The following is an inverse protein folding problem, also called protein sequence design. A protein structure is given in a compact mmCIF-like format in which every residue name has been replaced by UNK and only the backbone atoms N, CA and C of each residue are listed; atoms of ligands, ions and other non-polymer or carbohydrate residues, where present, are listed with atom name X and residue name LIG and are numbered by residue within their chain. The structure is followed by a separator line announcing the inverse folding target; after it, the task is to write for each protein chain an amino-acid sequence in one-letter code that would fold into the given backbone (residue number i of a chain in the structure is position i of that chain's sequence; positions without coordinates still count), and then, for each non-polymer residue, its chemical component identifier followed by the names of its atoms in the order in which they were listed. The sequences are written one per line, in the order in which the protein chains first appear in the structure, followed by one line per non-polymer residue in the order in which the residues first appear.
data_IF_240727607475
#
_entry.id   IF_240727607475
#
_cell.length_a   1.000
_cell.length_b   1.000
_cell.length_c   1.000
_cell.angle_alpha   90.00
_cell.angle_beta   90.00
_cell.angle_gamma   90.00
#
_symmetry.space_group_name_H-M   'P 1'
#
loop_
_entity.id
_entity.type
_entity.pdbx_description
1 polymer ?
#
# COMPACT_ATOMS: atom_id res chain seq x y z
N UNK A 1 12.26 2.19 12.72
CA UNK A 1 12.04 2.75 11.22
C UNK A 1 12.76 1.69 10.28
N UNK A 2 14.48 1.35 10.76
CA UNK A 2 14.60 0.87 9.76
C UNK A 2 14.67 -0.99 9.37
N UNK A 3 13.84 -1.87 10.31
CA UNK A 3 12.60 -2.77 10.04
C UNK A 3 11.95 -2.87 8.85
N UNK A 4 11.12 -1.43 9.06
CA UNK A 4 10.57 -1.53 7.68
C UNK A 4 10.91 -1.21 6.77
N UNK A 5 11.90 -0.36 6.67
CA UNK A 5 12.56 -0.40 5.07
C UNK A 5 13.36 -2.16 5.02
N UNK A 6 13.87 -2.13 5.73
CA UNK A 6 14.73 -3.95 5.41
C UNK A 6 13.62 -4.79 4.32
N UNK A 7 12.09 -4.89 5.48
CA UNK A 7 11.14 -5.65 5.03
C UNK A 7 10.18 -4.98 3.87
N UNK A 8 10.37 -3.62 3.67
CA UNK A 8 9.88 -3.05 2.29
C UNK A 8 10.90 -3.38 0.98
N UNK A 9 12.30 -3.46 1.27
CA UNK A 9 13.15 -4.00 0.45
C UNK A 9 13.12 -5.41 0.19
N UNK A 10 12.87 -6.00 1.05
CA UNK A 10 12.48 -7.46 0.80
C UNK A 10 11.18 -7.96 0.18
N UNK A 11 10.11 -7.44 0.39
CA UNK A 11 9.22 -7.45 -0.33
C UNK A 11 9.38 -7.12 -1.80
N UNK A 12 9.72 -6.26 -2.51
CA UNK A 12 10.18 -5.32 -3.56
C UNK A 12 10.97 -6.61 -4.24
N UNK A 13 11.53 -7.28 -3.64
CA UNK A 13 12.56 -7.88 -4.17
C UNK A 13 11.93 -9.44 -5.14
N UNK A 14 11.07 -9.79 -3.68
CA UNK A 14 10.09 -11.19 -3.51
C UNK A 14 8.73 -10.78 -4.97
N UNK A 15 8.76 -10.07 -5.30
CA UNK A 15 7.40 -9.19 -6.08
C UNK A 15 8.07 -9.13 -7.37
N UNK A 16 9.62 -8.80 -7.81
CA UNK A 16 10.16 -8.69 -9.05
C UNK A 16 10.64 -9.91 -9.32
N UNK A 17 11.20 -10.40 -8.49
CA UNK A 17 11.42 -12.44 -8.89
C UNK A 17 10.18 -12.92 -9.18
N UNK A 18 9.12 -12.54 -8.51
CA UNK A 18 7.71 -13.36 -9.11
C UNK A 18 7.37 -12.83 -10.48
N UNK A 19 7.53 -11.39 -10.70
CA UNK A 19 7.24 -10.80 -11.77
C UNK A 19 7.33 -11.04 -13.18
N UNK A 20 9.44 -11.50 -12.74
CA UNK A 20 9.82 -11.86 -14.30
C UNK A 20 9.98 -13.33 -14.60
N UNK A 21 9.68 -14.33 -13.38
CA UNK A 21 9.27 -15.39 -13.79
C UNK A 21 7.80 -15.43 -14.42
N UNK A 22 7.00 -14.77 -14.35
CA UNK A 22 5.42 -14.33 -15.37
C UNK A 22 6.08 -13.84 -16.16
N UNK A 23 6.65 -13.13 -16.36
CA UNK A 23 7.21 -11.74 -17.59
C UNK A 23 7.88 -13.30 -18.77
N UNK A 24 8.62 -13.92 -18.31
CA UNK A 24 9.20 -15.09 -19.51
C UNK A 24 7.93 -16.04 -19.45
N UNK A 25 7.43 -16.37 -18.86
CA UNK A 25 6.06 -17.45 -19.57
C UNK A 25 4.82 -16.86 -20.52
N UNK A 26 4.97 -15.52 -20.16
CA UNK A 26 3.77 -14.54 -21.08
C UNK A 26 3.93 -13.54 -20.82
N UNK A 27 4.60 -12.61 -21.70
CA UNK A 27 4.79 -11.41 -22.46
C UNK A 27 4.10 -10.46 -22.49
N UNK A 28 3.14 -10.68 -23.04
CA UNK A 28 2.18 -9.81 -23.11
C UNK A 28 1.30 -9.75 -22.15
N UNK A 29 1.04 -10.31 -21.18
CA UNK A 29 0.58 -9.41 -19.79
C UNK A 29 1.25 -8.52 -18.79
N UNK A 30 2.26 -7.97 -19.40
CA UNK A 30 3.07 -7.44 -18.78
C UNK A 30 3.48 -5.70 -20.08
N UNK A 31 3.40 -4.68 -20.06
CA UNK A 31 3.52 -3.40 -20.68
C UNK A 31 5.12 -3.27 -20.63
N UNK A 32 5.52 -4.27 -20.67
CA UNK A 32 7.16 -4.25 -20.81
C UNK A 32 8.09 -5.56 -19.65
N UNK A 33 9.39 -5.61 -19.87
CA UNK A 33 10.23 -6.08 -18.60
C UNK A 33 10.03 -5.61 -17.44
N UNK A 34 9.66 -6.28 -16.43
CA UNK A 34 9.84 -5.99 -14.88
C UNK A 34 10.97 -5.58 -15.01
N UNK A 35 11.22 -4.45 -13.84
CA UNK A 35 12.57 -3.28 -13.25
C UNK A 35 12.90 -3.77 -12.37
N UNK A 36 14.60 -3.87 -12.15
CA UNK A 36 14.70 -3.84 -10.92
C UNK A 36 14.29 -3.06 -9.63
N UNK A 37 13.88 -3.34 -8.69
CA UNK A 37 13.88 -2.50 -7.35
C UNK A 37 15.12 -1.16 -7.23
N UNK A 38 14.62 -0.39 -7.24
CA UNK A 38 15.64 1.15 -6.67
C UNK A 38 16.40 0.84 -5.55
N UNK A 39 17.64 1.10 -5.12
CA UNK A 39 17.56 1.65 -3.48
C UNK A 39 17.37 3.09 -3.35
N UNK A 40 17.80 3.48 -2.50
CA UNK A 40 17.96 4.84 -1.91
C UNK A 40 18.67 5.54 -2.48
N UNK A 41 18.93 6.59 -2.89
CA UNK A 41 20.18 7.87 -2.98
C UNK A 41 20.32 7.84 -1.55
N UNK A 42 21.93 8.60 -1.20
CA UNK A 42 22.05 8.62 0.32
C UNK A 42 21.21 9.96 1.07
N UNK A 43 21.29 10.95 0.14
CA UNK A 43 20.28 11.82 0.65
C UNK A 43 18.45 11.65 0.48
N UNK A 44 18.24 10.91 -0.63
CA UNK A 44 17.13 10.67 -1.39
C UNK A 44 15.72 10.58 -0.04
N UNK A 45 14.81 10.62 -0.58
CA UNK A 45 13.03 10.36 -0.03
C UNK A 45 12.96 8.95 -0.16
N UNK A 46 12.17 8.38 0.67
CA UNK A 46 11.90 6.72 0.59
C UNK A 46 10.58 6.92 1.26
N UNK A 47 9.91 5.97 0.76
CA UNK A 47 8.76 5.31 1.57
C UNK A 47 8.91 5.00 2.69
N UNK A 48 7.92 5.69 3.66
CA UNK A 48 8.09 5.64 4.91
C UNK A 48 6.80 4.91 5.42
N UNK A 49 6.87 3.75 6.03
CA UNK A 49 6.02 3.08 6.66
C UNK A 49 5.85 3.04 8.28
N UNK A 50 4.69 3.22 8.61
CA UNK A 50 4.06 3.15 10.03
C UNK A 50 3.31 2.02 10.62
N UNK A 51 3.53 1.46 11.19
CA UNK A 51 2.30 0.33 11.68
C UNK A 51 1.65 1.05 12.41
N UNK A 52 0.65 0.33 12.82
CA UNK A 52 -0.82 0.54 13.48
C UNK A 52 -0.54 0.50 15.08
N UNK A 53 0.93 0.10 15.48
CA UNK A 53 0.89 0.49 17.03
C UNK A 53 1.29 1.91 17.24
N UNK A 54 2.45 3.24 16.23
CA UNK A 54 2.86 3.91 15.76
C UNK A 54 1.74 5.08 15.36
N UNK A 55 1.29 4.88 14.36
CA UNK A 55 0.09 5.31 13.67
C UNK A 55 -1.28 5.00 14.74
N UNK A 56 -1.99 6.04 15.00
CA UNK A 56 -3.43 5.60 15.73
C UNK A 56 -5.02 6.63 15.15
N UNK A 57 -5.79 5.70 15.15
CA UNK A 57 -7.05 7.04 14.95
C UNK A 57 -7.37 7.21 16.18
N UNK A 58 -7.67 8.32 16.17
CA UNK A 58 -8.28 9.11 17.73
C UNK A 58 -9.54 10.01 17.20
N UNK A 59 -10.96 9.98 17.20
CA UNK A 59 -11.53 11.13 16.90
C UNK A 59 -11.58 11.27 15.72
N UNK A 60 -11.77 10.04 14.80
CA UNK A 60 -11.47 9.93 13.38
C UNK A 60 -10.64 11.06 12.44
N UNK A 61 -9.24 11.22 13.38
CA UNK A 61 -8.18 11.57 13.28
C UNK A 61 -7.24 10.42 12.98
N UNK A 62 -6.10 10.22 11.93
CA UNK A 62 -5.06 9.45 12.17
C UNK A 62 -4.20 10.96 12.94
N UNK A 63 -3.22 10.00 13.83
CA UNK A 63 -2.26 10.50 14.23
C UNK A 63 -1.09 9.91 13.99
N UNK A 64 0.15 10.53 13.87
CA UNK A 64 1.47 10.26 13.44
C UNK A 64 2.37 10.54 14.73
N UNK A 65 3.69 9.51 15.11
CA UNK A 65 4.57 8.94 16.03
C UNK A 65 5.00 10.57 16.08
N UNK A 66 5.60 10.86 17.28
CA UNK A 66 6.66 12.33 17.26
C UNK A 66 6.18 13.38 16.40
N UNK A 67 4.95 13.88 16.31
CA UNK A 67 4.46 15.06 15.81
C UNK A 67 3.43 15.01 15.87
N UNK A 68 2.80 16.96 16.07
CA UNK A 68 1.27 17.02 16.05
C UNK A 68 0.62 16.94 15.18
N UNK A 69 0.89 16.23 14.08
CA UNK A 69 0.47 16.17 12.69
C UNK A 69 -0.75 15.31 13.09
N UNK A 70 -1.68 15.69 12.41
CA UNK A 70 -3.23 14.85 12.94
C UNK A 70 -4.08 15.14 10.84
N UNK A 71 -4.41 13.61 10.65
CA UNK A 71 -4.96 13.96 9.06
C UNK A 71 -6.41 13.34 9.60
N UNK A 72 -7.41 13.88 8.94
CA UNK A 72 -9.17 13.86 9.17
C UNK A 72 -9.14 12.58 8.30
N UNK A 73 -9.56 11.41 8.74
CA UNK A 73 -10.19 10.27 8.13
C UNK A 73 -11.71 9.95 8.19
N UNK A 74 -12.33 9.59 7.28
CA UNK A 74 -13.38 8.60 6.98
C UNK A 74 -13.58 7.26 7.31
N UNK A 75 -12.50 6.54 7.86
CA UNK A 75 -12.24 5.09 7.66
C UNK A 75 -12.75 5.26 9.35
N UNK A 76 -13.56 3.45 8.91
CA UNK A 76 -14.06 3.13 11.04
C UNK A 76 -12.94 1.52 11.15
N UNK A 77 -12.26 1.07 10.04
CA UNK A 77 -12.19 -0.02 10.21
C UNK A 77 -10.87 -0.65 11.06
N UNK A 78 -10.34 -1.52 11.14
CA UNK A 78 -8.64 -1.49 11.87
C UNK A 78 -7.86 -1.01 10.73
N UNK A 79 -7.11 -0.05 11.62
CA UNK A 79 -5.82 0.34 11.05
C UNK A 79 -4.90 -1.39 10.71
N UNK A 80 -4.07 -1.22 9.82
CA UNK A 80 -2.97 -2.15 9.48
C UNK A 80 -1.92 -1.62 9.26
N UNK A 81 -1.44 -0.61 8.39
CA UNK A 81 -0.54 0.24 8.01
C UNK A 81 -0.75 1.62 7.44
N UNK A 82 0.22 2.47 7.73
CA UNK A 82 0.58 3.88 7.07
C UNK A 82 1.42 3.93 5.90
N UNK A 83 1.30 4.42 4.81
CA UNK A 83 3.01 4.68 4.23
C UNK A 83 2.75 6.08 3.41
N UNK A 84 3.84 6.64 4.13
CA UNK A 84 3.90 8.07 3.16
C UNK A 84 4.93 8.03 1.76
N UNK A 85 4.45 8.33 0.86
CA UNK A 85 5.28 7.57 -0.24
C UNK A 85 5.52 9.02 -1.00
N UNK A 86 6.57 9.47 -1.26
CA UNK A 86 7.67 10.67 -1.81
C UNK A 86 6.82 10.72 -3.59
N UNK A 87 6.41 11.96 -3.83
CA UNK A 87 5.73 12.15 -5.28
C UNK A 87 6.38 13.53 -5.89
N UNK A 88 7.76 13.85 -5.96
CA UNK A 88 7.98 14.70 -6.12
C UNK A 88 8.26 16.16 -5.11
N UNK A 89 7.22 16.79 -5.21
CA UNK A 89 6.97 17.50 -5.01
C UNK A 89 5.78 17.68 -4.03
N UNK A 90 4.87 16.63 -3.42
CA UNK A 90 3.70 16.11 -2.65
C UNK A 90 3.94 14.73 -2.31
N UNK A 91 3.83 14.70 -1.36
CA UNK A 91 3.93 13.11 -0.27
C UNK A 91 2.36 12.75 -0.35
N UNK A 92 2.12 11.49 -0.58
CA UNK A 92 0.83 10.60 -1.02
C UNK A 92 0.96 9.89 0.56
N UNK A 93 -0.29 10.12 1.50
CA UNK A 93 -0.34 9.19 2.70
C UNK A 93 -1.89 7.83 2.36
N UNK A 94 -0.79 6.85 1.96
CA UNK A 94 -1.47 5.94 1.46
C UNK A 94 -2.58 4.88 2.99
N UNK A 95 -3.14 4.80 3.44
CA UNK A 95 -3.48 4.05 4.81
C UNK A 95 -4.53 3.06 4.36
N UNK A 96 -3.97 1.65 4.94
CA UNK A 96 -4.09 0.15 4.55
C UNK A 96 -5.14 -0.09 6.15
N UNK A 97 -6.62 -0.43 5.87
CA UNK A 97 -6.91 -0.87 7.07
C UNK A 97 -8.10 -2.27 6.36
N UNK A 98 -8.79 -2.61 7.75
CA UNK A 98 -9.14 -4.01 7.16
C UNK A 98 -10.88 -3.57 7.57
N UNK A 99 -11.21 -3.83 6.31
CA UNK A 99 -13.01 -3.60 6.17
C UNK A 99 -13.84 -4.80 6.07
N UNK A 100 -14.75 -4.67 6.58
CA UNK A 100 -15.50 -5.97 6.64
C UNK A 100 -16.42 -5.70 5.96
N UNK A 101 -16.32 -6.94 5.11
CA UNK A 101 -17.50 -7.03 3.72
C UNK A 101 -18.79 -7.47 4.13
N UNK A 102 -19.78 -6.84 4.69
CA UNK A 102 -20.61 -7.75 4.70
C UNK A 102 -21.57 -8.42 3.44
N UNK A 103 -21.47 -9.83 3.52
CA UNK A 103 -21.83 -10.52 2.30
C UNK A 103 -24.13 -10.36 2.15
N UNK A 104 -23.86 -9.75 1.14
CA UNK A 104 -25.37 -9.35 0.66
C UNK A 104 -26.03 -10.69 0.49
N UNK A 105 -26.33 -11.71 1.60
CA UNK A 105 -27.81 -12.57 2.09
C UNK A 105 -28.64 -12.60 0.76
N UNK A 106 -28.72 -11.69 -0.16
CA UNK A 106 -29.79 -12.15 -0.95
C UNK A 106 -29.43 -12.08 -2.42
N UNK A 107 -29.66 -13.49 -3.15
CA UNK A 107 -29.55 -13.62 -4.53
C UNK A 107 -30.04 -12.42 -5.28
N UNK A 108 -28.95 -11.55 -5.89
CA UNK A 108 -29.82 -10.67 -7.11
C UNK A 108 -30.46 -11.14 -7.70
N UNK A 109 -31.68 -10.59 -8.25
CA UNK A 109 -32.33 -10.67 -9.41
C UNK A 109 -32.00 -10.30 -10.67
N UNK A 110 -31.20 -9.78 -10.57
CA UNK A 110 -30.20 -8.65 -11.85
C UNK A 110 -28.78 -9.51 -12.25
N UNK A 111 -28.88 -9.57 -13.13
CA UNK A 111 -27.89 -10.55 -14.20
C UNK A 111 -27.04 -8.91 -14.47
N UNK A 112 -25.85 -9.36 -14.44
CA UNK A 112 -24.69 -8.48 -14.95
C UNK A 112 -23.90 -9.40 -15.54
N UNK A 113 -24.03 -9.06 -17.10
CA UNK A 113 -22.68 -9.62 -18.13
C UNK A 113 -21.48 -8.69 -17.71
N UNK A 114 -20.16 -9.22 -17.86
CA UNK A 114 -18.55 -8.56 -18.00
C UNK A 114 -18.32 -9.25 -19.33
N UNK A 115 -18.03 -8.63 -20.12
CA UNK A 115 -17.13 -8.78 -21.13
C UNK A 115 -15.83 -8.51 -21.11
N UNK A 116 -14.35 -9.05 -22.29
CA UNK A 116 -13.60 -8.12 -21.68
C UNK A 116 -13.24 -7.38 -23.00
#
# INVERSE_FOLDING_TARGET
AAQQTLRLLDRNWKAFFRAMKEWEKDKEKFNGRPRLPKYKKKNGRSIAVFTNQQCKIKDGYLTFPKTNLKLKIRITGKLKEVRIIPKGSIYVVEIVYEKEVVETKKPSKRIGGIDL
#
